data_IF_151554758170
#
_entry.id   IF_151554758170
#
_cell.length_a   1.000
_cell.length_b   1.000
_cell.length_c   1.000
_cell.angle_alpha   90.00
_cell.angle_beta   90.00
_cell.angle_gamma   90.00
#
_symmetry.space_group_name_H-M   'P 1'
#
loop_
_entity.id
_entity.type
_entity.pdbx_description
1 polymer ?
#
# COMPACT_ATOMS: atom_id res chain seq x y z
N UNK A 1 -13.81 -11.90 -2.23
CA UNK A 1 -13.19 -13.01 -1.47
C UNK A 1 -12.37 -12.00 0.00
N UNK A 2 -11.94 -12.06 1.22
CA UNK A 2 -11.33 -11.68 1.86
C UNK A 2 -9.53 -12.18 1.93
N UNK A 3 -8.99 -11.28 0.92
CA UNK A 3 -7.77 -11.34 1.21
C UNK A 3 -6.45 -11.38 1.75
N UNK A 4 -6.78 -10.23 3.06
CA UNK A 4 -6.15 -10.19 3.97
C UNK A 4 -6.68 -11.46 4.88
N UNK A 5 -5.84 -12.17 5.43
CA UNK A 5 -6.15 -13.51 6.58
C UNK A 5 -5.10 -13.69 7.26
N UNK A 6 -5.02 -12.84 8.35
CA UNK A 6 -4.22 -13.17 9.34
C UNK A 6 -4.46 -14.96 9.67
N UNK A 7 -2.99 -15.38 9.33
CA UNK A 7 -2.91 -16.69 10.01
C UNK A 7 -2.05 -16.56 11.20
N UNK A 8 -2.62 -16.97 12.70
CA UNK A 8 -1.74 -16.72 13.98
C UNK A 8 -1.58 -18.02 14.32
N UNK A 9 0.17 -18.36 13.93
CA UNK A 9 0.68 -19.42 14.79
C UNK A 9 0.80 -19.31 16.42
N UNK A 10 0.22 -20.77 16.70
CA UNK A 10 0.14 -21.21 18.40
C UNK A 10 2.09 -20.54 19.43
N UNK A 11 1.75 -20.61 20.72
CA UNK A 11 2.83 -20.49 21.03
C UNK A 11 3.82 -21.33 21.46
N UNK A 12 4.53 -21.40 21.05
CA UNK A 12 5.44 -22.43 21.13
C UNK A 12 6.58 -22.66 22.20
N UNK A 13 5.63 -22.55 23.70
CA UNK A 13 6.42 -22.57 24.77
C UNK A 13 5.78 -22.62 26.11
N UNK A 14 6.13 -23.75 27.17
CA UNK A 14 5.24 -24.11 28.33
C UNK A 14 4.72 -22.14 28.96
N UNK A 15 3.50 -22.34 29.41
CA UNK A 15 2.57 -21.68 30.52
C UNK A 15 2.92 -21.49 31.57
N UNK A 16 3.89 -20.49 31.95
CA UNK A 16 3.76 -20.06 33.88
C UNK A 16 3.08 -18.71 33.99
N UNK A 17 2.34 -18.84 34.96
CA UNK A 17 1.23 -17.71 35.36
C UNK A 17 1.98 -16.91 36.88
N UNK A 18 1.21 -15.67 36.12
CA UNK A 18 0.87 -14.52 37.70
C UNK A 18 1.01 -12.84 37.22
N UNK A 19 1.20 -12.26 35.85
CA UNK A 19 0.64 -10.85 35.57
C UNK A 19 -0.65 -11.30 34.71
N UNK A 20 -0.85 -10.05 34.53
CA UNK A 20 -2.33 -9.78 33.28
C UNK A 20 -1.26 -9.58 32.62
N UNK A 21 -2.04 -10.23 31.12
CA UNK A 21 -1.05 -10.18 30.12
C UNK A 21 -1.18 -8.88 29.82
N UNK A 22 0.30 -8.55 28.96
CA UNK A 22 0.28 -7.65 28.68
C UNK A 22 -0.69 -7.41 27.58
N UNK A 23 -0.82 -6.06 26.60
CA UNK A 23 -2.41 -6.16 25.86
C UNK A 23 -1.55 -6.97 24.12
N UNK A 24 -0.69 -7.31 24.15
CA UNK A 24 -0.05 -8.26 23.08
C UNK A 24 -1.02 -9.43 22.74
N UNK A 25 -1.05 -9.44 21.35
CA UNK A 25 -2.09 -10.77 20.78
C UNK A 25 -1.31 -12.07 21.60
N UNK A 26 -1.79 -12.90 21.76
CA UNK A 26 -1.04 -14.71 21.72
C UNK A 26 -0.87 -15.41 20.81
N UNK A 27 -0.18 -14.51 19.71
CA UNK A 27 0.24 -15.49 19.04
C UNK A 27 1.41 -15.05 18.43
N UNK A 28 2.51 -15.73 17.98
CA UNK A 28 3.96 -15.59 18.07
C UNK A 28 4.43 -15.43 16.45
N UNK A 29 3.39 -15.95 15.64
CA UNK A 29 3.59 -15.13 13.99
C UNK A 29 2.12 -14.76 13.86
N UNK A 30 2.07 -13.69 12.53
CA UNK A 30 1.20 -13.71 11.77
C UNK A 30 1.64 -13.59 10.56
N UNK A 31 0.72 -14.41 9.57
CA UNK A 31 1.67 -14.07 8.28
C UNK A 31 -0.40 -13.24 7.38
N UNK A 32 0.08 -12.57 6.56
CA UNK A 32 -0.77 -11.79 6.04
C UNK A 32 -0.39 -11.78 4.08
N UNK A 33 -1.36 -11.97 3.36
CA UNK A 33 -1.08 -11.78 2.02
C UNK A 33 -1.62 -10.44 1.65
N UNK A 34 -1.24 -9.53 0.52
CA UNK A 34 -1.86 -8.64 0.37
C UNK A 34 -1.33 -8.42 -1.21
N UNK A 35 -2.57 -8.32 -1.80
CA UNK A 35 -2.51 -8.21 -3.25
C UNK A 35 -1.93 -6.83 -3.96
N UNK A 36 -1.35 -6.83 -5.24
CA UNK A 36 -1.01 -5.87 -6.08
C UNK A 36 -2.33 -5.54 -6.80
N UNK A 37 -1.96 -4.58 -7.74
CA UNK A 37 -3.27 -3.51 -8.09
C UNK A 37 -3.05 -3.44 -9.58
N UNK A 38 -4.07 -2.92 -10.34
CA UNK A 38 -4.10 -2.42 -11.77
C UNK A 38 -4.74 -1.40 -11.63
N UNK A 39 -4.42 -0.46 -12.51
CA UNK A 39 -5.34 0.71 -12.72
C UNK A 39 -6.28 0.62 -13.83
N UNK A 40 -7.91 0.24 -13.96
CA UNK A 40 -8.48 0.24 -14.53
C UNK A 40 -9.09 1.52 -15.64
N UNK A 41 -8.93 2.11 -14.85
CA UNK A 41 -9.44 3.77 -15.09
C UNK A 41 -8.58 4.97 -14.09
N UNK A 42 -7.64 6.08 -14.85
CA UNK A 42 -7.58 6.78 -14.67
C UNK A 42 -7.46 8.31 -14.99
N UNK A 43 -8.25 8.87 -14.72
CA UNK A 43 -8.49 10.29 -14.62
C UNK A 43 -7.43 11.07 -13.63
N UNK A 44 -6.95 12.26 -14.28
CA UNK A 44 -6.18 12.78 -13.59
C UNK A 44 -6.21 14.54 -13.61
N UNK A 45 -6.89 15.19 -12.88
CA UNK A 45 -7.35 16.71 -12.96
C UNK A 45 -5.87 17.51 -12.96
N UNK A 46 -6.53 18.85 -12.89
CA UNK A 46 -4.62 19.92 -12.57
C UNK A 46 -4.12 19.88 -11.09
N UNK A 47 -3.27 20.22 -10.98
CA UNK A 47 -2.73 20.07 -9.94
C UNK A 47 -3.04 21.15 -8.94
N UNK A 48 -3.64 20.43 -7.65
CA UNK A 48 -3.93 21.36 -6.54
C UNK A 48 -2.57 22.27 -5.86
N UNK A 49 -2.72 23.27 -5.26
CA UNK A 49 -1.67 24.29 -3.93
C UNK A 49 -0.88 23.37 -3.47
N UNK A 50 -1.29 22.14 -3.20
CA UNK A 50 -0.26 21.42 -2.79
C UNK A 50 0.80 20.79 -3.28
N UNK A 51 0.92 20.46 -5.18
CA UNK A 51 1.47 20.15 -5.76
C UNK A 51 1.32 18.70 -6.66
N UNK A 52 -0.43 17.92 -5.16
CA UNK A 52 -0.91 16.89 -5.56
C UNK A 52 -2.27 16.79 -6.90
N UNK A 53 -1.82 16.28 -7.77
CA UNK A 53 -3.30 15.92 -8.49
C UNK A 53 -4.52 15.62 -8.12
N UNK A 54 -5.21 15.93 -7.96
CA UNK A 54 -7.00 15.22 -7.34
C UNK A 54 -6.83 14.28 -8.77
N UNK A 55 -7.06 13.16 -8.40
CA UNK A 55 -7.40 12.24 -9.60
C UNK A 55 -8.87 10.97 -9.21
N UNK A 56 -8.86 10.71 -9.90
CA UNK A 56 -10.34 9.38 -9.51
C UNK A 56 -9.40 7.96 -10.67
N UNK A 57 -10.27 7.04 -9.91
CA UNK A 57 -8.89 5.95 -11.07
C UNK A 57 -10.28 4.60 -10.11
N UNK A 58 -10.10 3.47 -11.11
CA UNK A 58 -10.74 2.32 -10.69
C UNK A 58 -9.56 1.31 -10.24
N UNK A 59 -9.81 0.96 -9.21
CA UNK A 59 -8.39 -0.02 -8.99
C UNK A 59 -8.92 -1.50 -8.85
N UNK A 60 -8.24 -2.31 -9.17
CA UNK A 60 -8.47 -3.18 -9.50
C UNK A 60 -7.47 -4.32 -8.77
N UNK A 61 -7.97 -5.13 -7.72
CA UNK A 61 -6.29 -6.24 -6.79
C UNK A 61 -6.33 -6.99 -7.84
N UNK A 62 -4.89 -7.70 -8.38
CA UNK A 62 -4.87 -8.89 -9.21
C UNK A 62 -3.39 -9.97 -8.21
N UNK A 63 -3.43 -10.87 -8.72
CA UNK A 63 -3.77 -12.07 -8.28
C UNK A 63 -2.18 -12.39 -8.12
N UNK A 64 -1.01 -11.04 -8.11
CA UNK A 64 0.15 -11.20 -7.51
C UNK A 64 0.39 -10.72 -6.49
N UNK A 65 0.57 -11.74 -5.62
CA UNK A 65 0.59 -11.57 -3.87
C UNK A 65 1.57 -11.12 -2.98
N UNK A 66 1.81 -10.30 -2.67
CA UNK A 66 2.88 -10.26 -1.62
C UNK A 66 2.36 -10.94 -0.57
N UNK A 67 3.69 -11.23 0.43
CA UNK A 67 3.22 -11.71 1.91
C UNK A 67 4.52 -11.05 2.62
N UNK A 68 3.76 -10.65 4.00
CA UNK A 68 4.25 -10.13 5.21
C UNK A 68 3.76 -11.33 6.12
N UNK A 69 5.16 -12.09 7.00
CA UNK A 69 4.80 -12.28 7.67
C UNK A 69 5.67 -11.60 9.52
N UNK A 70 5.01 -11.41 9.85
CA UNK A 70 5.42 -10.62 11.45
C UNK A 70 5.68 -11.28 12.39
N UNK A 71 6.72 -11.39 13.26
CA UNK A 71 7.23 -12.45 14.21
C UNK A 71 7.16 -11.62 15.59
N UNK A 72 6.83 -12.33 16.44
CA UNK A 72 7.34 -11.59 18.08
C UNK A 72 8.74 -12.26 17.95
N UNK A 73 9.70 -11.11 18.42
CA UNK A 73 11.21 -10.97 18.77
C UNK A 73 11.05 -11.93 20.00
N UNK A 74 12.25 -12.36 20.73
CA UNK A 74 12.72 -12.65 22.15
C UNK A 74 12.62 -11.77 22.64
N UNK A 75 12.14 -11.64 24.09
CA UNK A 75 12.38 -10.60 25.28
C UNK A 75 14.12 -10.59 25.56
N UNK A 76 15.11 -11.16 24.96
CA UNK A 76 16.56 -10.36 24.90
C UNK A 76 16.78 -9.64 23.46
N UNK A 77 16.05 -9.78 22.31
CA UNK A 77 16.13 -8.54 21.17
C UNK A 77 15.40 -7.26 21.74
N UNK A 78 16.10 -6.32 20.95
CA UNK A 78 15.67 -5.18 21.18
C UNK A 78 14.51 -4.91 20.28
N UNK A 79 13.95 -4.18 21.16
CA UNK A 79 12.21 -4.06 20.49
C UNK A 79 12.02 -2.81 19.47
N UNK A 80 12.93 -2.99 18.28
CA UNK A 80 12.91 -2.58 17.16
C UNK A 80 11.79 -3.09 15.63
N UNK A 81 12.15 -2.44 14.66
CA UNK A 81 11.49 -3.25 13.77
C UNK A 81 12.72 -3.91 12.76
N UNK A 82 12.81 -4.96 12.61
CA UNK A 82 13.41 -5.48 11.80
C UNK A 82 12.95 -5.94 10.54
N UNK A 83 13.61 -5.94 9.24
CA UNK A 83 12.98 -6.89 7.66
C UNK A 83 14.13 -7.72 7.21
N UNK A 84 13.53 -8.66 6.89
CA UNK A 84 14.22 -9.42 6.14
C UNK A 84 13.56 -10.14 4.90
N UNK A 85 14.18 -10.11 3.61
CA UNK A 85 13.24 -10.71 2.68
C UNK A 85 13.31 -12.09 2.38
N UNK A 86 12.69 -13.56 2.39
CA UNK A 86 12.30 -14.94 1.92
C UNK A 86 13.21 -14.79 0.37
N UNK A 87 13.36 -13.99 -0.04
CA UNK A 87 14.24 -14.44 -1.40
C UNK A 87 15.12 -12.86 -0.94
N UNK A 88 16.86 -13.11 -1.56
CA UNK A 88 16.91 -11.85 -1.30
C UNK A 88 16.87 -10.98 -2.97
N UNK A 89 17.07 -9.73 -2.94
CA UNK A 89 16.53 -8.43 -3.84
C UNK A 89 16.64 -7.18 -3.51
N UNK A 90 18.11 -6.97 -4.39
CA UNK A 90 18.58 -5.80 -4.18
C UNK A 90 17.99 -3.99 -4.33
N UNK A 91 16.66 -4.11 -5.26
CA UNK A 91 16.39 -3.26 -5.22
C UNK A 91 15.33 -2.71 -4.50
N UNK A 92 15.25 -3.92 -3.00
CA UNK A 92 13.96 -3.95 -1.79
C UNK A 92 15.01 -3.40 -0.90
N UNK A 93 14.75 -2.11 -0.47
CA UNK A 93 15.46 -1.72 0.88
C UNK A 93 14.85 -2.38 1.88
N UNK A 94 15.84 -2.95 2.87
CA UNK A 94 15.60 -3.44 3.84
C UNK A 94 15.69 -3.36 5.16
N UNK A 95 15.90 -1.29 5.03
CA UNK A 95 15.98 -0.30 6.24
C UNK A 95 14.36 0.31 6.74
N UNK A 96 14.82 2.00 7.29
CA UNK A 96 13.50 2.23 7.54
C UNK A 96 12.78 2.94 6.71
N UNK A 97 13.65 2.86 5.07
CA UNK A 97 12.97 3.41 3.99
C UNK A 97 11.71 2.65 3.52
N UNK A 98 12.18 1.17 4.03
CA UNK A 98 10.96 0.43 3.68
C UNK A 98 9.59 0.72 3.89
N UNK A 99 8.33 0.45 2.92
CA UNK A 99 6.98 1.15 3.40
C UNK A 99 6.24 0.12 4.38
N UNK A 100 6.77 -1.53 4.34
CA UNK A 100 6.76 -1.74 5.53
C UNK A 100 6.97 -1.92 7.07
N UNK A 101 8.39 -1.50 6.68
CA UNK A 101 8.91 -1.32 7.82
C UNK A 101 8.86 0.38 8.53
N UNK A 102 8.11 1.12 8.30
CA UNK A 102 7.64 2.34 8.45
C UNK A 102 6.12 1.88 8.64
N UNK A 103 5.45 1.12 8.06
CA UNK A 103 4.53 0.71 7.97
C UNK A 103 3.90 0.30 10.19
N UNK A 104 4.75 -1.08 10.05
CA UNK A 104 4.97 -1.56 11.35
C UNK A 104 5.54 -0.30 12.40
N UNK A 105 6.15 0.37 12.41
CA UNK A 105 6.84 1.66 13.24
C UNK A 105 5.77 2.65 13.58
N UNK A 106 4.88 3.00 12.50
CA UNK A 106 3.93 3.86 12.35
C UNK A 106 2.68 3.07 13.35
N UNK A 107 2.36 1.83 13.01
CA UNK A 107 1.40 1.36 13.78
C UNK A 107 1.90 1.04 15.74
N UNK A 108 2.89 1.16 15.58
CA UNK A 108 3.79 1.07 17.10
C UNK A 108 3.64 2.08 17.32
N UNK A 109 3.66 2.90 17.45
CA UNK A 109 4.10 4.59 17.85
C UNK A 109 2.93 4.66 18.25
N UNK A 110 1.82 4.70 17.17
CA UNK A 110 0.17 4.76 17.49
C UNK A 110 -0.14 4.16 18.80
N UNK A 111 -0.16 2.76 18.97
CA UNK A 111 -0.70 1.99 19.37
C UNK A 111 -0.20 1.88 21.16
N UNK A 112 1.04 2.54 20.91
CA UNK A 112 2.17 2.67 22.50
C UNK A 112 3.16 1.38 22.72
N UNK A 113 2.65 0.59 21.53
CA UNK A 113 3.81 -0.66 21.61
C UNK A 113 5.61 -0.96 21.10
N UNK A 114 6.16 -1.31 22.21
CA UNK A 114 7.61 -1.41 22.77
C UNK A 114 8.21 -2.65 22.03
N UNK A 115 7.63 -3.83 22.17
CA UNK A 115 8.01 -4.99 22.14
C UNK A 115 8.52 -5.24 20.67
N UNK A 116 8.78 -4.06 19.49
CA UNK A 116 9.30 -4.16 18.29
C UNK A 116 8.86 -5.71 17.51
N UNK A 117 9.62 -5.71 16.60
CA UNK A 117 8.64 -6.89 15.41
C UNK A 117 9.65 -7.37 14.45
N UNK A 118 10.19 -8.51 14.21
CA UNK A 118 10.95 -9.12 12.77
C UNK A 118 9.72 -9.36 11.65
N UNK A 119 9.74 -8.64 10.44
CA UNK A 119 9.08 -8.83 9.39
C UNK A 119 10.11 -9.81 8.39
N UNK A 120 9.32 -10.70 7.97
CA UNK A 120 9.69 -11.35 6.34
C UNK A 120 9.03 -10.90 5.65
N UNK A 121 9.28 -10.67 4.49
CA UNK A 121 8.80 -9.97 3.22
C UNK A 121 9.32 -10.82 2.08
N UNK A 122 8.00 -11.88 1.19
CA UNK A 122 7.91 -12.47 -0.10
C UNK A 122 7.24 -11.49 -0.99
N UNK A 123 8.57 -11.10 -1.93
CA UNK A 123 8.20 -10.28 -3.52
C UNK A 123 7.62 -11.19 -3.96
N UNK A 124 6.78 -10.92 -4.65
CA UNK A 124 6.04 -11.63 -5.69
C UNK A 124 5.06 -10.28 -7.48
N UNK A 125 5.12 -8.91 -6.10
CA UNK A 125 4.66 -7.88 -7.22
C UNK A 125 6.04 -7.21 -7.74
N UNK A 126 6.02 -7.31 -9.29
CA UNK A 126 7.45 -6.34 -9.74
C UNK A 126 7.65 -5.37 -9.08
N UNK A 127 8.98 -4.95 -8.54
CA UNK A 127 9.40 -3.77 -8.50
C UNK A 127 9.12 -2.71 -9.29
N UNK A 128 8.91 -1.42 -9.00
CA UNK A 128 8.57 -0.25 -10.13
C UNK A 128 7.70 -0.29 -10.76
N UNK A 129 6.82 -1.49 -11.43
CA UNK A 129 5.98 -1.27 -12.31
C UNK A 129 4.54 -1.08 -12.19
N UNK A 130 4.28 0.47 -11.42
CA UNK A 130 3.12 0.90 -11.31
C UNK A 130 2.17 -0.04 -10.65
N UNK A 131 2.41 -1.43 -10.03
CA UNK A 131 1.28 -2.43 -9.86
C UNK A 131 1.01 -2.02 -8.07
N UNK A 132 1.73 -1.05 -7.54
CA UNK A 132 1.96 -0.56 -5.62
C UNK A 132 1.90 -1.74 -4.98
N UNK A 133 3.04 -2.66 -5.61
CA UNK A 133 3.90 -3.83 -4.46
C UNK A 133 4.07 -2.92 -3.12
N UNK A 134 5.03 -2.27 -3.22
CA UNK A 134 5.22 -1.68 -1.74
C UNK A 134 4.47 -0.99 -0.93
N UNK A 135 3.01 -0.81 -1.64
CA UNK A 135 1.80 -0.42 -0.53
C UNK A 135 1.02 -1.32 -0.12
N UNK A 136 1.10 -2.45 -0.94
CA UNK A 136 0.60 -4.09 -0.30
C UNK A 136 0.92 -4.61 0.44
N UNK A 137 3.12 -4.34 0.50
CA UNK A 137 3.74 -4.46 1.57
C UNK A 137 3.47 -3.68 3.28
N UNK A 138 3.13 -2.86 2.99
CA UNK A 138 2.81 -1.12 4.18
C UNK A 138 1.45 -1.95 4.55
N UNK A 139 0.38 -2.62 3.83
CA UNK A 139 -0.94 -2.55 4.25
C UNK A 139 -0.61 -4.40 4.87
N UNK A 140 0.05 -5.31 4.45
CA UNK A 140 0.03 -6.30 5.13
C UNK A 140 0.88 -5.99 6.50
N UNK A 141 1.71 -5.36 6.58
CA UNK A 141 2.37 -5.34 8.04
C UNK A 141 1.12 -5.10 8.79
N UNK A 142 0.39 -3.47 8.01
CA UNK A 142 -0.35 -3.06 9.49
C UNK A 142 -1.14 -4.37 9.74
N UNK A 143 -1.77 -5.15 8.83
CA UNK A 143 -2.73 -5.57 9.14
C UNK A 143 -2.03 -6.96 10.53
N UNK A 144 -0.84 -7.25 9.89
CA UNK A 144 0.01 -8.49 10.80
C UNK A 144 0.32 -8.09 11.99
N UNK A 145 0.88 -6.91 12.09
CA UNK A 145 1.41 -6.40 13.48
C UNK A 145 0.11 -5.68 14.20
N UNK A 146 -1.11 -5.27 13.67
CA UNK A 146 -2.18 -4.74 14.79
C UNK A 146 -2.40 -6.13 15.17
N UNK A 147 -2.87 -7.38 14.05
CA UNK A 147 -3.05 -9.20 14.71
C UNK A 147 -2.59 -9.34 15.88
N UNK A 148 -0.73 -9.42 15.87
CA UNK A 148 0.00 -9.80 16.49
C UNK A 148 0.65 -9.23 17.65
N UNK A 149 0.48 -8.17 17.68
CA UNK A 149 0.66 -6.93 19.33
C UNK A 149 -1.25 -6.76 19.78
N UNK A 150 -2.32 -7.53 19.02
CA UNK A 150 -3.35 -7.16 19.34
C UNK A 150 -4.06 -5.84 19.72
N UNK A 151 -3.59 -4.70 19.17
CA UNK A 151 -3.68 -3.39 19.47
C UNK A 151 -5.56 -2.89 19.13
N UNK A 152 -6.20 -4.10 18.48
CA UNK A 152 -7.86 -4.33 18.24
C UNK A 152 -7.92 -2.64 17.41
N UNK A 153 -7.09 -1.85 16.38
CA UNK A 153 -6.93 -1.16 15.40
C UNK A 153 -8.58 -1.46 14.06
N UNK A 154 -9.44 -0.91 14.25
CA UNK A 154 -10.52 -1.30 13.30
C UNK A 154 -9.79 -0.82 11.59
N UNK A 155 -11.02 -1.52 10.46
CA UNK A 155 -10.26 -1.18 9.64
C UNK A 155 -10.08 0.05 8.98
N UNK A 156 -11.28 1.09 9.66
CA UNK A 156 -10.92 2.38 9.13
C UNK A 156 -9.74 2.94 10.06
N UNK A 157 -9.29 2.69 10.74
CA UNK A 157 -8.31 3.08 11.97
C UNK A 157 -6.88 2.68 10.97
N UNK A 158 -6.74 1.49 10.54
CA UNK A 158 -5.75 1.03 10.03
C UNK A 158 -5.82 1.67 8.53
N UNK A 159 -6.86 2.12 8.02
CA UNK A 159 -7.04 2.99 6.38
C UNK A 159 -6.36 4.14 6.26
N UNK A 160 -6.82 4.98 7.94
CA UNK A 160 -6.02 6.37 7.92
C UNK A 160 -4.52 6.15 8.25
N UNK A 161 -4.26 4.90 8.77
CA UNK A 161 -2.51 4.84 9.04
C UNK A 161 -2.12 4.81 7.63
N UNK A 162 -2.78 3.67 7.12
CA UNK A 162 -2.44 3.51 5.36
C UNK A 162 -1.93 5.03 4.34
N UNK A 163 -3.18 5.81 4.56
CA UNK A 163 -3.09 7.04 3.36
C UNK A 163 -1.72 8.12 4.02
N UNK A 164 -1.67 7.73 5.54
CA UNK A 164 -0.51 8.84 5.75
C UNK A 164 1.45 8.01 5.00
N UNK A 165 0.89 6.74 4.55
CA UNK A 165 2.20 6.05 4.03
C UNK A 165 2.32 6.03 2.66
N UNK A 166 1.02 6.28 2.32
CA UNK A 166 1.22 6.57 0.34
C UNK A 166 -0.16 6.49 0.28
N UNK A 167 -0.73 7.03 -1.12
CA UNK A 167 -1.65 6.54 -1.30
C UNK A 167 -2.66 5.63 -2.07
N UNK A 168 -1.98 5.20 -2.24
CA UNK A 168 -2.24 3.90 -2.66
C UNK A 168 -2.06 2.63 -1.55
N UNK A 169 -1.95 2.73 -0.59
CA UNK A 169 -1.82 1.99 0.49
C UNK A 169 -3.16 1.60 0.81
N UNK A 170 -4.21 2.59 1.28
CA UNK A 170 -5.41 2.37 1.59
C UNK A 170 -6.30 1.19 0.53
N UNK A 171 -5.81 0.43 -0.65
CA UNK A 171 -5.97 0.01 -1.73
C UNK A 171 -6.21 -1.71 -1.03
N UNK A 172 -4.99 -2.10 -0.65
CA UNK A 172 -4.63 -3.34 -0.28
C UNK A 172 -5.40 -4.21 0.68
N UNK A 173 -5.83 -2.80 1.41
CA UNK A 173 -6.46 -3.32 2.82
C UNK A 173 -8.34 -3.37 2.30
N UNK A 174 -8.64 -2.91 1.39
CA UNK A 174 -9.73 -3.43 0.62
C UNK A 174 -9.89 -4.29 -0.12
N UNK A 175 -9.00 -4.18 -0.92
CA UNK A 175 -9.05 -5.42 -2.05
C UNK A 175 -10.01 -5.11 -3.33
N UNK A 176 -10.31 -6.23 -3.97
CA UNK A 176 -11.54 -6.93 -4.89
C UNK A 176 -11.35 -5.61 -6.11
N UNK A 177 -12.31 -4.94 -6.19
CA UNK A 177 -12.34 -3.67 -7.06
C UNK A 177 -12.43 -2.89 -6.34
N UNK A 178 -12.47 -1.64 -6.66
CA UNK A 178 -12.72 -0.35 -5.86
C UNK A 178 -12.27 1.35 -6.69
N UNK A 179 -13.33 2.35 -6.42
CA UNK A 179 -13.16 3.34 -6.93
C UNK A 179 -12.09 3.82 -6.13
N UNK A 180 -10.82 4.95 -6.49
CA UNK A 180 -9.97 5.49 -5.56
C UNK A 180 -10.46 7.08 -5.72
N UNK A 181 -10.72 8.44 -5.13
CA UNK A 181 -10.96 9.34 -5.57
C UNK A 181 -9.56 10.51 -3.95
N UNK A 182 -9.63 11.89 -4.42
CA UNK A 182 -8.73 12.69 -4.09
C UNK A 182 -7.53 12.00 -4.36
N UNK A 183 -6.18 11.78 -3.84
CA UNK A 183 -5.20 11.60 -4.19
C UNK A 183 -4.91 9.86 -4.86
N UNK A 184 -6.11 9.30 -4.85
CA UNK A 184 -6.52 7.89 -4.71
C UNK A 184 -6.42 7.13 -3.33
N UNK A 185 -6.00 8.11 -2.26
CA UNK A 185 -6.37 7.63 -0.83
C UNK A 185 -7.53 7.42 -0.17
N UNK A 186 -8.72 7.87 -1.00
CA UNK A 186 -10.29 7.95 -0.67
C UNK A 186 -10.94 6.30 -1.22
N UNK A 187 -10.94 5.39 -0.83
CA UNK A 187 -10.97 4.09 -1.88
C UNK A 187 -12.20 3.64 -1.21
N UNK A 188 -13.55 3.62 -2.45
CA UNK A 188 -14.59 3.04 -2.21
C UNK A 188 -14.86 1.82 -2.66
N UNK A 189 -14.97 0.57 -2.31
CA UNK A 189 -15.26 -0.68 -2.73
C UNK A 189 -16.74 -0.72 -3.58
N UNK A 190 -16.72 -1.32 -5.19
CA UNK A 190 -17.63 -0.93 -5.93
C UNK A 190 -18.19 -2.83 -6.21
N UNK A 191 -19.23 -2.97 -6.68
CA UNK A 191 -19.42 -4.45 -6.88
C UNK A 191 -19.12 -4.64 -8.81
N UNK A 192 -18.44 -5.77 -8.66
CA UNK A 192 -18.26 -6.06 -10.09
C UNK A 192 -18.44 -7.63 -10.32
N UNK A 193 -18.70 -7.84 -11.55
CA UNK A 193 -19.33 -9.30 -11.59
C UNK A 193 -18.43 -10.05 -13.24
N UNK A 194 -18.18 -11.37 -12.64
CA UNK A 194 -17.47 -11.85 -13.52
C UNK A 194 -15.90 -12.06 -13.54
N UNK A 195 -14.68 -13.47 -13.87
CA UNK A 195 -13.65 -13.65 -13.66
C UNK A 195 -12.76 -12.76 -14.81
N UNK A 196 -11.84 -11.68 -14.76
CA UNK A 196 -10.62 -11.25 -15.38
C UNK A 196 -9.75 -11.94 -15.11
N UNK A 197 -9.09 -11.90 -16.61
CA UNK A 197 -7.58 -12.82 -16.57
C UNK A 197 -6.58 -12.17 -17.13
N UNK A 198 -5.71 -11.73 -16.51
CA UNK A 198 -4.66 -10.42 -16.99
C UNK A 198 -3.37 -11.29 -17.24
N UNK A 199 -2.57 -10.52 -18.04
CA UNK A 199 -1.33 -10.57 -18.62
C UNK A 199 -0.44 -9.37 -18.66
N UNK A 200 0.01 -9.38 -17.78
CA UNK A 200 1.21 -8.27 -17.65
C UNK A 200 2.56 -8.69 -18.10
N UNK A 201 2.71 -7.31 -18.91
CA UNK A 201 4.18 -7.02 -20.18
C UNK A 201 4.94 -6.27 -19.14
N UNK A 202 5.68 -6.77 -18.32
CA UNK A 202 6.76 -5.69 -17.48
C UNK A 202 7.69 -4.71 -18.28
N UNK A 203 8.60 -4.31 -18.31
CA UNK A 203 9.36 -2.95 -18.60
C UNK A 203 10.19 -3.51 -18.02
N UNK A 204 11.82 -3.58 -18.56
CA UNK A 204 13.12 -3.71 -17.37
C UNK A 204 13.36 -2.35 -16.88
N UNK A 205 13.23 -1.08 -17.19
CA UNK A 205 13.37 -0.09 -16.41
C UNK A 205 11.93 0.19 -16.51
N UNK A 206 11.95 0.98 -14.75
CA UNK A 206 10.94 1.71 -13.71
C UNK A 206 10.95 3.37 -14.28
N UNK A 207 9.98 3.69 -14.09
CA UNK A 207 9.30 4.79 -14.25
C UNK A 207 8.94 6.00 -12.83
N UNK A 208 9.23 6.99 -12.56
CA UNK A 208 9.14 7.73 -11.20
C UNK A 208 7.91 8.58 -11.41
N UNK A 209 7.15 7.98 -10.52
CA UNK A 209 6.08 8.68 -10.82
C UNK A 209 5.98 10.37 -10.76
N UNK A 210 6.61 10.57 -9.77
CA UNK A 210 6.67 11.92 -10.06
C UNK A 210 7.26 12.86 -11.12
N UNK A 211 7.84 12.20 -11.93
CA UNK A 211 8.25 12.42 -13.21
C UNK A 211 7.54 12.28 -14.00
N UNK A 212 6.48 10.91 -14.39
CA UNK A 212 5.22 10.51 -15.37
C UNK A 212 4.13 12.41 -15.19
N UNK A 213 3.94 12.34 -13.80
CA UNK A 213 3.18 13.66 -13.72
C UNK A 213 3.47 14.75 -13.70
N UNK A 214 4.71 15.20 -13.82
CA UNK A 214 5.71 16.50 -14.80
C UNK A 214 5.09 16.33 -15.98
N UNK A 215 5.47 15.28 -16.94
CA UNK A 215 4.98 14.94 -18.30
C UNK A 215 3.82 14.85 -18.42
N UNK A 216 3.13 14.38 -17.80
CA UNK A 216 1.69 14.62 -18.04
C UNK A 216 1.23 16.11 -17.63
N UNK A 217 1.53 17.15 -17.49
CA UNK A 217 1.35 18.47 -17.31
C UNK A 217 1.61 19.28 -18.49
N UNK A 218 3.25 19.05 -18.74
CA UNK A 218 3.50 20.09 -20.37
C UNK A 218 2.77 19.24 -20.98
N UNK A 219 1.87 17.88 -21.36
CA UNK A 219 1.94 17.49 -22.20
C UNK A 219 -0.24 18.28 -22.26
N UNK A 220 -0.74 18.18 -21.53
CA UNK A 220 -2.27 18.91 -20.80
C UNK A 220 -1.62 20.36 -21.03
N UNK A 221 -1.24 20.79 -21.09
CA UNK A 221 -0.46 22.42 -20.85
C UNK A 221 -0.92 23.12 -19.87
N UNK A 222 -0.92 22.56 -18.87
CA UNK A 222 -0.87 22.76 -17.61
C UNK A 222 0.58 23.68 -16.76
N UNK A 223 0.21 25.37 -16.75
CA UNK A 223 1.50 25.69 -16.56
C UNK A 223 1.22 25.78 -14.78
N UNK A 224 2.66 25.83 -14.08
CA UNK A 224 2.31 25.76 -12.76
C UNK A 224 2.08 27.11 -12.31
N UNK A 225 1.19 27.07 -11.18
CA UNK A 225 0.41 28.04 -10.28
C UNK A 225 2.06 29.39 -9.91
N UNK A 226 2.16 30.13 -10.94
CA UNK A 226 3.48 31.18 -10.28
C UNK A 226 4.56 31.58 -11.89
N UNK A 227 3.96 31.01 -12.68
CA UNK A 227 4.42 31.48 -14.29
C UNK A 227 2.94 32.38 -15.13
N UNK A 228 2.85 34.14 -14.92
CA UNK A 228 1.96 34.76 -15.38
C UNK A 228 1.00 34.67 -15.95
N UNK A 229 0.00 35.55 -15.33
CA UNK A 229 -1.16 35.70 -15.77
C UNK A 229 -1.30 35.67 -17.90
N UNK A 230 -2.25 35.22 -18.43
CA UNK A 230 -2.44 36.09 -19.53
C UNK A 230 -3.80 35.15 -20.17
N UNK A 231 -4.90 35.73 -20.02
CA UNK A 231 -5.92 35.37 -20.91
C UNK A 231 -7.01 33.85 -20.74
N UNK A 232 -8.09 34.18 -20.50
CA UNK A 232 -8.87 33.25 -20.03
C UNK A 232 -9.09 31.61 -20.85
N UNK A 233 -10.12 30.82 -20.11
CA UNK A 233 -10.15 29.61 -20.78
C UNK A 233 -11.39 28.95 -20.13
N UNK A 234 -12.27 29.02 -21.00
CA UNK A 234 -13.91 28.39 -21.04
C UNK A 234 -13.34 26.36 -21.28
N UNK A 235 -13.04 25.89 -20.39
CA UNK A 235 -12.91 24.71 -21.05
C UNK A 235 -14.44 23.37 -20.96
N UNK A 236 -14.38 22.92 -22.09
CA UNK A 236 -15.25 22.20 -22.37
C UNK A 236 -14.33 20.96 -22.49
N UNK A 237 -14.72 19.35 -22.82
CA UNK A 237 -14.12 18.55 -22.65
C UNK A 237 -13.15 18.29 -24.24
N UNK A 238 -12.34 17.94 -23.92
CA UNK A 238 -11.41 17.28 -25.22
C UNK A 238 -11.31 16.34 -25.43
N UNK A 239 -12.43 16.09 -26.11
CA UNK A 239 -12.36 14.85 -27.54
C UNK A 239 -10.98 14.53 -27.84
N UNK A 240 -10.41 13.83 -27.75
CA UNK A 240 -9.35 13.44 -28.64
C UNK A 240 -9.66 12.23 -29.40
N UNK A 241 -9.71 12.88 -31.30
CA UNK A 241 -9.13 11.38 -32.16
C UNK A 241 -8.92 10.13 -31.90
N UNK A 242 -9.30 9.66 -31.53
CA UNK A 242 -8.10 8.39 -31.82
C UNK A 242 -7.88 7.68 -33.68
N UNK A 243 -6.64 7.53 -33.69
CA UNK A 243 -6.43 7.36 -35.19
C UNK A 243 -7.08 5.86 -35.15
N UNK A 244 -7.99 5.37 -35.82
CA UNK A 244 -8.41 4.20 -36.58
C UNK A 244 -6.94 3.33 -36.75
N UNK A 245 -6.83 2.15 -35.93
CA UNK A 245 -6.34 0.70 -36.36
C UNK A 245 -4.65 0.74 -36.96
N UNK A 246 -3.80 0.36 -36.56
CA UNK A 246 -3.45 -1.23 -36.84
C UNK A 246 -3.03 -2.10 -36.27
#
# INVERSE_FOLDING_TARGET
MSHLRAVPDGPTGPRESSTPPPRSGSASSVRVEAPGKVNLFLSVGAPGTDGYHPLTTVFQAVRLIETVTARRQSAQDHGTVTLTLEEPDADVPVDDSNLAVRAATLLAQTAGVGEGVDLLLRKRVPVAGGMAGGSADAAAALVACNALWGTGLSLPELSALAARLGADVPFPLTGATAVGSGRGDRVTPIMTRGAYHWVFALADDGLSTPAVFRRFDELAGIVPAGAGRGAGFTGGPVARDVPEAL
#
